data_IF_589213558830
#
_entry.id   IF_589213558830
#
_cell.length_a   1.000
_cell.length_b   1.000
_cell.length_c   1.000
_cell.angle_alpha   90.00
_cell.angle_beta   90.00
_cell.angle_gamma   90.00
#
_symmetry.space_group_name_H-M   'P 1'
#
loop_
_entity.id
_entity.type
_entity.pdbx_description
1 polymer ?
#
# COMPACT_ATOMS: atom_id res chain seq x y z
N UNK A 1 -15.25 8.29 -13.26
CA UNK A 1 -13.71 8.30 -12.18
C UNK A 1 -13.94 10.20 -11.71
N UNK A 2 -14.95 11.04 -12.64
CA UNK A 2 -14.92 12.53 -12.41
C UNK A 2 -15.53 12.77 -11.11
N UNK A 3 -16.07 11.72 -10.46
CA UNK A 3 -16.59 11.53 -9.12
C UNK A 3 -15.51 11.82 -8.25
N UNK A 4 -14.46 11.04 -8.35
CA UNK A 4 -13.40 10.60 -7.20
C UNK A 4 -12.43 12.03 -7.39
N UNK A 5 -12.38 12.95 -8.66
CA UNK A 5 -11.33 14.03 -8.89
C UNK A 5 -12.42 14.94 -8.28
N UNK A 6 -13.57 15.13 -7.52
CA UNK A 6 -14.53 15.75 -6.85
C UNK A 6 -14.30 15.82 -5.57
N UNK A 7 -14.29 14.69 -5.01
CA UNK A 7 -13.42 14.23 -3.46
C UNK A 7 -12.34 14.73 -3.47
N UNK A 8 -11.24 14.48 -4.10
CA UNK A 8 -10.03 15.00 -4.12
C UNK A 8 -9.57 15.82 -3.91
N UNK A 9 -10.51 17.17 -3.87
CA UNK A 9 -10.18 18.72 -3.73
C UNK A 9 -10.30 19.03 -2.49
N UNK A 10 -11.21 18.17 -1.53
CA UNK A 10 -11.19 18.23 -0.15
C UNK A 10 -10.63 17.11 0.29
N UNK A 11 -9.63 15.91 -0.19
CA UNK A 11 -9.43 15.17 0.84
C UNK A 11 -7.88 15.32 1.41
N UNK A 12 -7.82 14.91 2.38
CA UNK A 12 -6.27 15.02 2.75
C UNK A 12 -4.96 13.94 2.45
N UNK A 13 -6.12 12.43 2.19
CA UNK A 13 -5.50 11.28 2.39
C UNK A 13 -5.98 10.50 1.36
N UNK A 14 -5.69 9.96 -0.35
CA UNK A 14 -5.64 9.15 -0.65
C UNK A 14 -5.36 7.73 -0.44
N UNK A 15 -6.05 6.62 0.14
CA UNK A 15 -5.05 4.91 0.29
C UNK A 15 -5.78 4.46 -0.67
N UNK A 16 -4.73 3.59 -1.52
CA UNK A 16 -5.05 2.55 -2.39
C UNK A 16 -4.09 1.72 -2.54
N UNK A 17 -4.55 0.66 -3.08
CA UNK A 17 -3.73 -1.17 -2.89
C UNK A 17 -3.75 -1.89 -3.83
N UNK A 18 -3.94 -1.19 -4.87
CA UNK A 18 -3.85 -1.75 -6.29
C UNK A 18 -2.82 -1.73 -7.20
N UNK A 19 -2.48 -2.57 -8.10
CA UNK A 19 -1.00 -2.91 -8.46
C UNK A 19 -0.74 -1.67 -9.10
N UNK A 20 0.75 -1.52 -9.39
CA UNK A 20 1.26 -0.44 -10.29
C UNK A 20 0.49 -0.11 -11.50
N UNK A 21 0.69 0.91 -11.81
CA UNK A 21 -0.25 1.72 -13.03
C UNK A 21 -1.41 1.29 -13.11
N UNK A 22 -2.30 0.94 -12.09
CA UNK A 22 -3.60 0.59 -12.20
C UNK A 22 -4.29 2.10 -12.06
N UNK A 23 -4.23 3.16 -11.28
CA UNK A 23 -4.63 4.16 -10.51
C UNK A 23 -4.60 4.96 -12.00
N UNK A 24 -3.31 5.07 -12.61
CA UNK A 24 -3.26 5.82 -13.57
C UNK A 24 -3.92 5.31 -15.13
N UNK A 25 -3.98 3.93 -15.29
CA UNK A 25 -4.51 3.89 -16.61
C UNK A 25 -6.39 4.09 -16.52
N UNK A 26 -6.58 4.66 -15.05
CA UNK A 26 -7.71 5.04 -14.71
C UNK A 26 -8.04 6.80 -14.84
N UNK A 27 -7.01 7.34 -15.13
CA UNK A 27 -7.41 9.20 -14.83
C UNK A 27 -6.87 9.63 -13.91
N UNK A 28 -6.38 8.46 -12.82
CA UNK A 28 -6.13 9.35 -10.87
C UNK A 28 -4.40 8.81 -10.60
N UNK A 29 -3.67 8.76 -11.24
CA UNK A 29 -2.43 9.05 -11.06
C UNK A 29 -1.69 10.46 -10.55
N UNK A 30 -1.17 9.97 -10.16
CA UNK A 30 -0.14 10.92 -8.76
C UNK A 30 0.26 12.34 -9.50
N UNK A 31 0.34 12.45 -10.84
CA UNK A 31 0.53 13.63 -11.14
C UNK A 31 -0.54 14.35 -11.69
N UNK A 32 -1.96 13.75 -12.20
CA UNK A 32 -3.14 14.11 -12.31
C UNK A 32 -3.73 14.69 -10.62
N UNK A 33 -3.67 13.18 -10.02
CA UNK A 33 -4.15 13.67 -8.88
C UNK A 33 -3.59 15.27 -8.09
N UNK A 34 -2.10 15.34 -7.81
CA UNK A 34 -1.69 16.26 -7.34
C UNK A 34 -1.71 17.86 -8.05
N UNK A 35 -2.43 18.09 -9.44
CA UNK A 35 -2.71 19.02 -10.14
C UNK A 35 -3.47 19.18 -9.92
N UNK A 36 -4.65 18.29 -9.18
CA UNK A 36 -6.15 18.98 -8.62
C UNK A 36 -5.96 19.37 -6.64
N UNK A 37 -5.28 18.65 -6.28
CA UNK A 37 -4.77 18.68 -4.98
C UNK A 37 -3.61 18.98 -4.60
N UNK A 38 -2.52 19.90 -4.35
CA UNK A 38 -1.55 20.05 -4.47
C UNK A 38 -1.00 19.49 -2.86
N UNK A 39 -1.28 19.26 -2.12
CA UNK A 39 -1.43 18.89 -0.91
C UNK A 39 -1.79 17.58 -0.41
N UNK A 40 -2.51 17.13 -1.40
CA UNK A 40 -2.78 15.58 -0.92
C UNK A 40 -1.64 14.52 -1.08
N UNK A 41 -2.11 14.01 0.06
CA UNK A 41 -1.06 12.76 0.29
C UNK A 41 -1.67 11.23 -0.19
N UNK A 42 -1.01 10.97 -1.15
CA UNK A 42 -1.19 9.18 -1.56
C UNK A 42 -0.34 8.15 -1.02
N UNK A 43 -1.06 7.53 -0.37
CA UNK A 43 -0.71 6.40 0.34
C UNK A 43 -0.92 4.93 -0.52
N UNK A 44 -0.22 4.59 -1.12
CA UNK A 44 0.14 3.56 -1.98
C UNK A 44 0.71 2.11 -1.32
N UNK A 45 -0.50 0.91 -1.48
CA UNK A 45 0.03 -0.45 -0.68
C UNK A 45 0.31 -1.25 -1.88
N UNK A 46 1.70 -1.66 -2.07
CA UNK A 46 1.48 -2.72 -2.88
C UNK A 46 3.03 -3.92 -2.53
N UNK A 47 2.43 -4.91 -3.06
CA UNK A 47 3.20 -6.30 -2.37
C UNK A 47 4.62 -6.18 -3.12
N UNK A 48 5.64 -5.88 -3.68
CA UNK A 48 6.47 -5.74 -4.01
C UNK A 48 7.10 -3.91 -4.26
N UNK A 49 6.36 -2.87 -4.09
CA UNK A 49 6.42 -1.44 -4.03
C UNK A 49 6.25 -1.03 -5.77
N UNK A 50 6.37 0.46 -5.73
CA UNK A 50 5.50 0.85 -7.23
C UNK A 50 7.14 0.86 -8.13
N UNK A 51 8.18 0.10 -7.80
CA UNK A 51 9.21 0.45 -8.81
C UNK A 51 10.44 -0.92 -8.56
N UNK A 52 10.93 -1.00 -8.90
CA UNK A 52 12.26 -2.14 -8.51
C UNK A 52 11.47 -3.36 -9.58
N UNK A 53 12.41 -4.74 -10.04
CA UNK A 53 12.18 -5.82 -10.67
C UNK A 53 11.36 -6.30 -10.79
N UNK A 54 10.41 -6.21 -9.60
CA UNK A 54 9.03 -7.15 -8.99
C UNK A 54 8.13 -6.22 -8.96
N UNK A 55 7.98 -5.21 -9.44
CA UNK A 55 6.81 -4.01 -9.37
C UNK A 55 5.35 -4.56 -9.32
N UNK A 56 5.51 -5.51 -10.78
CA UNK A 56 4.67 -5.60 -11.93
C UNK A 56 3.53 -7.27 -11.10
N UNK A 57 4.74 -8.18 -10.37
CA UNK A 57 4.19 -9.07 -9.28
C UNK A 57 3.03 -8.78 -8.61
N UNK A 58 1.87 -9.81 -9.07
CA UNK A 58 0.52 -9.85 -7.75
C UNK A 58 0.95 -9.92 -6.56
N UNK A 59 0.70 -9.10 -5.52
CA UNK A 59 1.09 -9.32 -4.11
C UNK A 59 0.10 -9.73 -3.94
N UNK A 60 0.16 -10.47 -2.36
CA UNK A 60 -1.16 -10.64 -1.21
C UNK A 60 0.13 -11.70 0.01
N UNK A 61 -1.12 -11.30 1.10
CA UNK A 61 -0.05 -11.59 2.24
C UNK A 61 0.51 -12.83 2.51
N UNK A 62 -0.27 -13.91 2.07
CA UNK A 62 0.89 -15.29 2.27
C UNK A 62 1.84 -15.16 1.12
N UNK A 63 1.95 -13.91 0.29
CA UNK A 63 3.49 -14.22 -0.32
C UNK A 63 4.22 -13.70 0.15
N UNK A 64 3.93 -12.60 0.68
CA UNK A 64 4.77 -11.75 1.49
C UNK A 64 5.51 -12.33 3.07
N UNK A 65 4.51 -12.92 3.36
CA UNK A 65 4.58 -13.85 4.84
C UNK A 65 6.01 -14.99 4.26
N UNK A 66 5.86 -15.68 3.47
CA UNK A 66 6.71 -16.64 2.30
C UNK A 66 7.63 -15.80 2.05
N UNK A 67 7.72 -14.85 1.27
CA UNK A 67 8.76 -14.43 1.18
C UNK A 67 9.74 -13.37 2.02
N UNK A 68 8.96 -13.16 3.15
CA UNK A 68 9.74 -12.63 4.25
C UNK A 68 10.29 -13.53 5.36
N UNK A 69 9.73 -14.82 5.13
CA UNK A 69 10.52 -15.91 5.83
C UNK A 69 9.91 -16.32 6.99
N UNK A 70 8.65 -15.69 7.15
CA UNK A 70 7.39 -16.08 8.25
C UNK A 70 6.65 -17.36 8.02
N UNK A 71 6.77 -17.77 7.04
CA UNK A 71 6.42 -19.45 6.46
C UNK A 71 7.23 -20.25 6.79
N UNK A 72 8.71 -20.03 6.82
CA UNK A 72 9.79 -20.69 7.31
C UNK A 72 10.04 -21.32 8.21
N UNK A 73 9.73 -20.44 9.36
CA UNK A 73 10.43 -20.13 10.83
C UNK A 73 8.87 -20.56 11.82
N UNK A 74 7.86 -20.50 10.95
CA UNK A 74 6.57 -20.94 11.53
C UNK A 74 5.65 -22.41 11.38
N UNK A 75 5.63 -23.14 12.34
CA UNK A 75 5.05 -24.54 12.34
C UNK A 75 6.19 -25.52 12.95
N UNK A 76 6.14 -26.94 12.64
CA UNK A 76 7.10 -28.05 13.23
C UNK A 76 8.16 -28.44 11.85
N UNK A 77 9.31 -29.06 13.41
CA UNK A 77 10.40 -29.17 11.69
C UNK A 77 10.54 -30.18 11.04
N UNK A 78 9.72 -31.06 11.57
CA UNK A 78 9.20 -32.53 10.66
C UNK A 78 7.67 -32.13 9.38
N UNK A 79 7.58 -31.38 9.38
CA UNK A 79 6.32 -30.74 8.41
C UNK A 79 6.80 -29.67 7.40
N UNK A 80 5.98 -29.55 6.89
CA UNK A 80 6.23 -28.01 6.09
C UNK A 80 5.37 -27.09 6.83
N UNK A 81 6.18 -25.72 5.85
CA UNK A 81 5.73 -24.72 7.00
C UNK A 81 4.48 -24.26 6.88
N UNK A 82 3.91 -23.62 7.99
CA UNK A 82 2.70 -22.93 7.99
C UNK A 82 2.91 -21.52 8.02
N UNK A 83 1.54 -21.36 7.48
CA UNK A 83 1.30 -19.55 7.26
C UNK A 83 1.10 -18.44 9.02
N UNK A 84 1.60 -17.29 9.24
CA UNK A 84 1.44 -17.21 10.59
C UNK A 84 -0.45 -17.27 10.82
N UNK A 85 -0.92 -17.47 11.86
CA UNK A 85 -1.99 -18.03 12.12
C UNK A 85 -3.06 -16.27 12.21
N UNK A 86 -2.51 -15.53 12.12
CA UNK A 86 -3.16 -14.31 11.42
C UNK A 86 -2.61 -14.01 10.06
N UNK A 87 -3.75 -12.45 9.78
CA UNK A 87 -2.96 -12.11 8.29
C UNK A 87 -1.77 -11.02 8.96
N UNK A 88 -0.36 -11.67 8.76
CA UNK A 88 0.58 -10.80 9.45
C UNK A 88 0.70 -9.49 8.79
N UNK A 89 1.29 -10.25 7.66
CA UNK A 89 1.53 -9.18 6.38
C UNK A 89 0.60 -7.89 6.27
N UNK A 90 -0.50 -8.36 6.02
CA UNK A 90 -1.52 -7.37 5.73
C UNK A 90 -1.92 -6.20 6.87
N UNK A 91 -1.69 -7.04 8.23
CA UNK A 91 -2.02 -6.30 9.24
C UNK A 91 -0.92 -5.29 9.76
N UNK A 92 0.44 -5.84 9.70
CA UNK A 92 1.42 -5.02 10.05
C UNK A 92 1.64 -3.83 8.64
N UNK A 93 1.22 -4.19 7.30
CA UNK A 93 1.42 -3.34 6.07
C UNK A 93 -0.06 -1.68 6.76
N UNK A 94 -0.94 -2.75 6.92
CA UNK A 94 -2.21 -1.86 7.16
C UNK A 94 -1.26 -0.69 8.54
N UNK A 95 -0.94 -1.56 9.52
CA UNK A 95 -0.78 -0.36 10.58
C UNK A 95 0.37 0.69 10.35
N UNK A 96 1.32 0.19 9.48
CA UNK A 96 2.61 0.62 9.38
C UNK A 96 1.79 2.16 7.94
N UNK A 97 1.27 1.52 7.20
CA UNK A 97 0.49 2.31 5.94
C UNK A 97 -0.35 3.32 7.14
N UNK A 98 -0.80 3.33 8.11
CA UNK A 98 -2.22 4.14 8.89
C UNK A 98 -0.90 5.58 9.54
N UNK A 99 0.47 4.92 9.99
CA UNK A 99 1.21 5.47 10.82
C UNK A 99 2.08 6.63 10.10
N UNK A 100 2.56 6.11 8.75
CA UNK A 100 3.10 6.95 7.33
C UNK A 100 2.21 8.00 7.16
N UNK A 101 1.05 7.87 6.93
CA UNK A 101 -0.23 8.30 6.57
C UNK A 101 0.09 9.38 7.76
N UNK A 102 -0.21 8.95 9.23
CA UNK A 102 -0.22 10.28 10.00
C UNK A 102 0.59 11.09 10.22
N UNK A 103 1.74 11.01 10.09
CA UNK A 103 3.27 10.97 9.97
C UNK A 103 3.40 12.14 8.49
N UNK A 104 2.64 12.60 7.27
CA UNK A 104 3.32 12.78 6.70
C UNK A 104 1.86 13.68 6.49
N UNK A 105 0.77 14.02 7.35
CA UNK A 105 -0.36 14.46 7.55
C UNK A 105 -0.21 15.72 8.57
N UNK A 106 0.92 15.33 9.82
CA UNK A 106 1.74 16.24 11.05
C UNK A 106 2.79 16.86 10.44
N UNK A 107 3.37 16.49 9.01
CA UNK A 107 4.39 17.37 8.56
C UNK A 107 3.49 18.43 7.14
N UNK A 108 3.01 18.08 6.94
CA UNK A 108 1.81 19.07 5.78
C UNK A 108 1.54 20.22 6.55
N UNK A 109 0.73 19.98 7.92
CA UNK A 109 0.27 20.91 8.85
C UNK A 109 0.96 21.76 9.70
N UNK A 110 2.45 21.75 9.50
CA UNK A 110 3.82 22.30 9.87
C UNK A 110 3.80 23.48 9.01
N UNK A 111 3.66 22.99 7.75
CA UNK A 111 4.52 23.68 6.40
C UNK A 111 3.15 24.31 5.62
#
# INVERSE_FOLDING_TARGET
MEIVKKLIVNADILIENYRPGTIEKWGLGPDVLMAINPGLIIVRVTGFGQTGPYKDRPGFGTIAEAYAGYAYISGYPDRPPLLPGFGLADSTTGLMAAYLASVALHDKRKT
#
